data_IF_559035212487
#
_entry.id   IF_559035212487
#
_cell.length_a   1.000
_cell.length_b   1.000
_cell.length_c   1.000
_cell.angle_alpha   90.00
_cell.angle_beta   90.00
_cell.angle_gamma   90.00
#
_symmetry.space_group_name_H-M   'P 1'
#
loop_
_entity.id
_entity.type
_entity.pdbx_description
1 polymer ?
#
# COMPACT_ATOMS: atom_id res chain seq x y z
N UNK A 1 -12.10 37.87 -58.25
CA UNK A 1 -12.13 37.65 -57.12
C UNK A 1 -12.75 35.75 -57.15
N UNK A 2 -11.72 35.28 -56.93
CA UNK A 2 -11.80 33.89 -57.30
C UNK A 2 -11.99 33.29 -56.34
N UNK A 3 -13.63 32.02 -56.44
CA UNK A 3 -14.01 31.44 -55.10
C UNK A 3 -13.58 30.03 -55.36
N UNK A 4 -12.44 29.81 -54.37
CA UNK A 4 -12.09 28.55 -53.81
C UNK A 4 -13.13 27.63 -53.73
N UNK A 5 -13.94 26.99 -54.34
CA UNK A 5 -14.82 25.84 -53.73
C UNK A 5 -14.06 24.98 -52.97
N UNK A 6 -14.81 24.85 -51.44
CA UNK A 6 -14.04 24.13 -50.32
C UNK A 6 -14.23 22.44 -50.72
N UNK A 7 -12.78 22.10 -51.01
CA UNK A 7 -13.40 20.32 -51.40
C UNK A 7 -14.22 20.05 -50.44
N UNK A 8 -15.14 19.44 -50.26
CA UNK A 8 -15.65 18.67 -49.04
C UNK A 8 -15.58 17.03 -49.49
N UNK A 9 -14.25 16.88 -48.77
CA UNK A 9 -13.52 15.31 -48.42
C UNK A 9 -15.08 14.40 -48.46
N UNK A 10 -15.64 13.70 -49.30
CA UNK A 10 -16.48 12.54 -48.52
C UNK A 10 -16.15 12.01 -47.35
N UNK A 11 -16.38 11.90 -46.58
CA UNK A 11 -16.27 10.78 -45.18
C UNK A 11 -16.86 9.58 -45.45
N UNK A 12 -16.19 8.96 -46.20
CA UNK A 12 -16.68 7.59 -46.42
C UNK A 12 -16.96 6.70 -45.02
N UNK A 13 -18.00 5.58 -44.83
CA UNK A 13 -18.68 5.33 -44.05
C UNK A 13 -17.46 4.63 -42.90
N UNK A 14 -16.65 3.84 -44.08
CA UNK A 14 -15.51 3.15 -43.21
C UNK A 14 -14.91 4.03 -42.35
N UNK A 15 -14.39 5.21 -43.11
CA UNK A 15 -13.57 6.11 -42.45
C UNK A 15 -14.58 6.50 -41.15
N UNK A 16 -15.67 6.82 -40.99
CA UNK A 16 -16.56 7.06 -40.06
C UNK A 16 -16.63 6.07 -38.76
N UNK A 17 -16.77 5.11 -39.27
CA UNK A 17 -17.01 3.96 -38.40
C UNK A 17 -15.67 3.65 -37.58
N UNK A 18 -14.43 3.27 -38.74
CA UNK A 18 -13.14 3.35 -37.37
C UNK A 18 -12.34 4.74 -37.29
N UNK A 19 -13.32 6.03 -37.21
CA UNK A 19 -12.95 6.74 -35.94
C UNK A 19 -13.79 6.60 -35.08
N UNK A 20 -14.93 6.39 -35.15
CA UNK A 20 -15.89 6.04 -33.32
C UNK A 20 -15.04 4.71 -32.77
N UNK A 21 -14.89 3.90 -33.54
CA UNK A 21 -13.88 2.62 -33.03
C UNK A 21 -12.73 3.06 -32.15
N UNK A 22 -12.24 3.49 -32.90
CA UNK A 22 -10.45 4.60 -32.41
C UNK A 22 -11.11 5.51 -31.21
N UNK A 23 -12.35 6.18 -31.56
CA UNK A 23 -12.46 7.00 -29.90
C UNK A 23 -13.51 6.16 -28.79
N UNK A 24 -13.71 5.01 -28.86
CA UNK A 24 -14.02 4.51 -27.73
C UNK A 24 -13.31 3.80 -27.29
N UNK A 25 -11.99 3.46 -28.30
CA UNK A 25 -11.31 2.63 -27.42
C UNK A 25 -9.83 3.27 -26.97
N UNK A 26 -9.86 4.68 -27.52
CA UNK A 26 -9.32 5.21 -26.65
C UNK A 26 -10.04 5.43 -25.09
N UNK A 27 -11.11 5.70 -25.20
CA UNK A 27 -11.60 5.97 -24.05
C UNK A 27 -11.91 5.22 -23.05
N UNK A 28 -12.04 4.09 -23.05
CA UNK A 28 -11.71 2.74 -22.69
C UNK A 28 -10.65 2.22 -22.12
N UNK A 29 -9.57 3.03 -23.17
CA UNK A 29 -7.80 3.11 -22.52
C UNK A 29 -7.21 4.18 -21.47
N UNK A 30 -8.20 5.19 -21.66
CA UNK A 30 -8.34 6.52 -20.57
C UNK A 30 -8.83 6.46 -19.16
N UNK A 31 -10.33 5.23 -19.33
CA UNK A 31 -10.51 5.37 -18.07
C UNK A 31 -10.18 4.00 -17.55
N UNK A 32 -9.65 3.06 -18.27
CA UNK A 32 -8.58 1.58 -17.54
C UNK A 32 -7.14 2.20 -16.72
N UNK A 33 -6.44 2.99 -17.76
CA UNK A 33 -4.95 3.13 -17.49
C UNK A 33 -4.95 3.78 -16.39
N UNK A 34 -5.62 5.49 -16.41
CA UNK A 34 -5.82 6.40 -15.28
C UNK A 34 -5.91 6.13 -13.97
N UNK A 35 -7.10 5.02 -13.66
CA UNK A 35 -6.79 4.38 -12.10
C UNK A 35 -6.01 3.65 -11.55
N UNK A 36 -5.43 2.83 -13.38
CA UNK A 36 -4.33 1.32 -12.66
C UNK A 36 -3.35 1.84 -12.27
N UNK A 37 -2.76 3.23 -13.18
CA UNK A 37 -1.39 4.33 -12.18
C UNK A 37 -1.53 4.24 -10.72
N UNK A 38 -2.97 4.48 -10.82
CA UNK A 38 -3.32 5.08 -9.54
C UNK A 38 -3.30 3.91 -8.28
N UNK A 39 -3.76 3.05 -8.42
CA UNK A 39 -3.16 1.91 -7.86
C UNK A 39 -2.12 1.33 -7.72
N UNK A 40 -1.58 1.29 -8.91
CA UNK A 40 0.14 1.26 -9.27
C UNK A 40 0.83 1.60 -7.90
N UNK A 41 0.54 3.13 -8.03
CA UNK A 41 1.26 3.61 -7.09
C UNK A 41 1.14 3.34 -5.28
N UNK A 42 -0.29 3.02 -5.43
CA UNK A 42 -0.55 2.91 -4.17
C UNK A 42 -0.08 1.68 -3.28
N UNK A 43 -0.04 0.34 -4.08
CA UNK A 43 0.74 -0.59 -3.81
C UNK A 43 2.29 -0.54 -3.61
N UNK A 44 2.58 -0.11 -4.84
CA UNK A 44 4.25 0.57 -4.11
C UNK A 44 4.77 0.88 -3.20
N UNK A 45 3.89 2.07 -2.66
CA UNK A 45 3.64 2.50 -1.59
C UNK A 45 3.87 1.87 0.18
N UNK A 46 2.25 0.89 0.14
CA UNK A 46 2.25 0.43 0.91
C UNK A 46 3.27 -1.08 0.86
N UNK A 47 3.46 -1.79 -0.17
CA UNK A 47 4.76 -2.48 -0.12
C UNK A 47 6.44 -1.67 0.45
N UNK A 48 6.38 -0.51 0.19
CA UNK A 48 7.71 -0.38 0.90
C UNK A 48 7.68 -0.32 2.31
N UNK A 49 6.44 0.85 2.58
CA UNK A 49 5.90 0.85 4.11
C UNK A 49 6.07 -0.52 5.00
N UNK A 50 5.48 -1.86 3.97
CA UNK A 50 5.40 -2.83 4.66
C UNK A 50 6.89 -3.26 5.01
N UNK A 51 7.43 -3.42 4.39
CA UNK A 51 9.08 -3.83 4.37
C UNK A 51 9.84 -3.28 5.04
N UNK A 52 9.50 -1.79 5.00
CA UNK A 52 10.01 -1.08 6.29
C UNK A 52 10.25 -1.48 7.45
N UNK A 53 8.32 -1.52 7.88
CA UNK A 53 7.92 -1.80 9.23
C UNK A 53 8.31 -3.29 9.25
N UNK A 54 8.17 -4.11 8.85
CA UNK A 54 9.27 -5.79 9.08
C UNK A 54 10.41 -5.85 9.28
N UNK A 55 11.12 -4.83 8.64
CA UNK A 55 12.56 -4.67 8.92
C UNK A 55 12.72 -3.90 10.25
N UNK A 56 11.96 -2.89 10.94
CA UNK A 56 11.72 -2.36 12.13
C UNK A 56 11.44 -3.34 13.17
N UNK A 57 10.22 -4.12 12.83
CA UNK A 57 9.93 -5.30 13.98
C UNK A 57 11.37 -6.26 14.14
N UNK A 58 11.90 -6.61 13.21
CA UNK A 58 13.36 -7.71 13.35
C UNK A 58 13.84 -6.48 14.06
N UNK A 59 14.56 -5.43 14.01
CA UNK A 59 15.99 -4.84 14.67
C UNK A 59 14.68 -4.48 16.11
N UNK A 60 13.91 -4.09 16.27
CA UNK A 60 13.68 -3.99 17.42
C UNK A 60 13.63 -5.37 18.75
N UNK A 61 12.83 -6.46 17.56
CA UNK A 61 13.02 -7.86 18.54
C UNK A 61 14.82 -8.61 19.07
N UNK A 62 15.65 -7.80 18.45
CA UNK A 62 16.95 -7.80 18.46
C UNK A 62 17.27 -7.10 19.94
N UNK A 63 16.83 -5.23 19.24
CA UNK A 63 17.01 -4.67 20.36
C UNK A 63 16.47 -4.84 21.65
N UNK A 64 15.77 -5.50 21.88
CA UNK A 64 14.61 -5.92 23.23
C UNK A 64 15.98 -7.46 24.03
N UNK A 65 15.89 -8.17 22.72
CA UNK A 65 16.73 -9.16 23.37
C UNK A 65 18.14 -9.01 23.74
N UNK A 66 19.13 -8.30 23.05
CA UNK A 66 20.07 -7.97 23.86
C UNK A 66 20.00 -7.00 24.54
N UNK A 67 19.22 -5.88 24.95
CA UNK A 67 19.03 -5.00 25.87
C UNK A 67 18.47 -6.22 27.14
N UNK A 68 17.88 -7.11 27.23
CA UNK A 68 17.31 -7.66 28.09
C UNK A 68 19.00 -8.41 28.95
N UNK A 69 19.37 -9.34 27.60
CA UNK A 69 21.05 -9.64 27.74
C UNK A 69 21.78 -9.07 28.75
N UNK A 70 21.73 -7.70 28.14
CA UNK A 70 22.87 -6.84 28.54
C UNK A 70 22.42 -6.08 29.95
N UNK A 71 21.16 -6.37 30.80
CA UNK A 71 20.66 -5.90 32.03
C UNK A 71 20.95 -7.61 32.94
N UNK A 72 20.81 -8.44 32.06
CA UNK A 72 20.39 -9.62 32.85
C UNK A 72 21.66 -10.10 33.40
N UNK A 73 23.04 -9.94 32.75
CA UNK A 73 24.35 -9.93 32.59
C UNK A 73 24.15 -11.46 33.41
N UNK A 74 25.76 -11.81 34.23
CA UNK A 74 25.83 -13.36 34.88
C UNK A 74 24.86 -13.74 35.46
N UNK A 75 23.72 -13.23 35.92
CA UNK A 75 22.80 -13.63 36.80
C UNK A 75 21.60 -14.62 36.07
N UNK A 76 21.41 -14.47 34.46
CA UNK A 76 20.89 -15.06 33.69
C UNK A 76 21.50 -15.84 33.03
N UNK A 77 23.04 -16.19 33.25
CA UNK A 77 23.54 -16.42 32.36
C UNK A 77 23.49 -18.25 32.43
N UNK A 78 24.33 -18.97 31.61
CA UNK A 78 24.23 -20.30 31.58
C UNK A 78 22.55 -21.36 31.80
N UNK A 79 22.35 -22.11 32.50
CA UNK A 79 21.04 -22.68 32.75
C UNK A 79 19.48 -21.87 32.78
N UNK A 80 19.73 -20.33 32.76
CA UNK A 80 18.41 -19.42 33.06
C UNK A 80 18.62 -18.68 31.71
N UNK A 81 19.71 -19.01 30.77
CA UNK A 81 19.88 -17.75 29.83
C UNK A 81 18.58 -17.99 28.83
N UNK A 82 17.63 -19.18 28.62
CA UNK A 82 15.94 -18.99 28.05
C UNK A 82 15.30 -18.07 28.47
N UNK A 83 15.38 -17.59 29.99
CA UNK A 83 14.40 -16.47 30.20
C UNK A 83 14.66 -15.09 29.15
N UNK A 84 15.51 -15.29 28.67
CA UNK A 84 16.00 -13.47 27.94
C UNK A 84 14.90 -13.76 26.78
N UNK A 85 15.06 -15.10 26.12
CA UNK A 85 13.90 -15.60 24.95
C UNK A 85 12.08 -15.47 25.50
N UNK A 86 11.78 -15.34 26.53
CA UNK A 86 11.03 -15.45 27.04
C UNK A 86 10.24 -14.14 27.70
N UNK A 87 11.14 -13.12 27.86
CA UNK A 87 11.42 -12.18 28.20
C UNK A 87 10.81 -11.06 26.44
N UNK A 88 11.32 -11.51 26.03
CA UNK A 88 11.49 -10.64 24.38
C UNK A 88 10.13 -11.29 23.60
N UNK A 89 9.63 -12.64 23.99
CA UNK A 89 8.74 -13.41 23.31
C UNK A 89 7.13 -12.25 24.02
N UNK A 90 7.34 -11.96 25.23
CA UNK A 90 6.51 -11.48 26.14
C UNK A 90 6.47 -10.02 25.54
N UNK A 91 7.08 -8.98 25.06
CA UNK A 91 7.45 -7.89 25.16
C UNK A 91 6.75 -7.68 23.48
N UNK A 92 7.32 -8.36 22.89
CA UNK A 92 7.14 -8.70 21.26
C UNK A 92 5.18 -8.74 20.96
N UNK A 93 4.90 -9.47 21.99
CA UNK A 93 3.54 -10.13 21.90
C UNK A 93 2.74 -8.88 22.41
N UNK A 94 3.02 -8.32 23.34
CA UNK A 94 2.52 -6.91 23.86
C UNK A 94 2.50 -6.27 22.80
N UNK A 95 3.73 -5.69 22.01
CA UNK A 95 3.80 -4.65 21.36
C UNK A 95 2.53 -5.22 19.78
N UNK A 96 2.73 -6.50 19.59
CA UNK A 96 2.04 -7.01 18.55
C UNK A 96 0.57 -6.78 19.02
N UNK A 97 0.07 -6.91 19.96
CA UNK A 97 -1.56 -7.29 20.16
C UNK A 97 -1.90 -5.52 20.45
N UNK A 98 -0.27 -4.30 20.95
CA UNK A 98 -1.13 -3.10 20.86
C UNK A 98 -1.11 -2.63 19.62
N UNK A 99 0.05 -2.97 18.59
CA UNK A 99 -0.32 -2.84 16.77
C UNK A 99 -1.71 -2.91 16.76
N UNK A 100 -2.36 -4.44 17.02
CA UNK A 100 -3.64 -4.51 16.72
C UNK A 100 -4.87 -3.86 17.11
N UNK A 101 -4.52 -3.82 18.94
CA UNK A 101 -5.24 -2.68 19.47
C UNK A 101 -5.24 -1.20 18.20
N UNK A 102 -4.54 -0.34 17.32
CA UNK A 102 -4.29 0.48 17.38
C UNK A 102 -5.37 0.55 15.67
N UNK A 103 -5.20 -0.84 15.05
CA UNK A 103 -6.01 -1.12 13.96
C UNK A 103 -7.37 -0.79 14.62
N UNK A 104 -8.03 -1.01 15.80
CA UNK A 104 -9.38 -0.73 15.88
C UNK A 104 -9.96 0.45 14.85
N UNK A 105 -11.17 0.67 14.09
CA UNK A 105 -12.19 1.95 14.44
C UNK A 105 -12.29 2.79 14.12
N UNK A 106 -12.11 3.79 13.14
CA UNK A 106 -12.51 4.74 13.12
C UNK A 106 -13.31 4.92 11.38
N UNK A 107 -13.91 4.10 11.80
CA UNK A 107 -15.16 3.87 10.37
C UNK A 107 -17.11 4.47 11.16
N UNK A 108 -17.59 5.65 11.42
CA UNK A 108 -19.35 5.22 10.90
C UNK A 108 -19.36 5.48 12.70
N UNK A 109 -18.93 6.27 13.07
CA UNK A 109 -20.11 7.58 14.09
C UNK A 109 -20.92 8.10 13.09
N UNK A 110 -21.72 7.40 12.73
CA UNK A 110 -23.09 7.79 12.16
C UNK A 110 -23.66 9.46 11.51
N UNK A 111 -22.77 9.87 10.66
CA UNK A 111 -23.89 10.87 9.69
C UNK A 111 -25.36 10.13 9.68
N UNK A 112 -26.50 11.35 10.12
CA UNK A 112 -27.80 11.28 10.07
C UNK A 112 -28.34 10.81 11.13
N UNK A 113 -29.25 11.59 12.24
CA UNK A 113 -30.49 11.26 12.67
C UNK A 113 -31.22 13.19 13.08
N UNK A 114 -31.66 13.38 12.73
CA UNK A 114 -32.26 15.04 12.53
C UNK A 114 -32.07 15.70 11.69
#
# INVERSE_FOLDING_TARGET
MAETSPFRRRISTSDQVSDIVDSVKQYARQETIEPMKGAARWVAVGTIAALSLGISIVFLTLAVLRLSQDLGGNTLDGSWSFVHYFITLAVVSVLVALSFSRISQRTLAKGTAS
#
